data_IF_747842748552
#
_entry.id   IF_747842748552
#
_cell.length_a   1.000
_cell.length_b   1.000
_cell.length_c   1.000
_cell.angle_alpha   90.00
_cell.angle_beta   90.00
_cell.angle_gamma   90.00
#
_symmetry.space_group_name_H-M   'P 1'
#
loop_
_entity.id
_entity.type
_entity.pdbx_description
1 polymer ?
#
# COMPACT_ATOMS: atom_id res chain seq x y z
N UNK A 1 27.16 -46.15 9.71
CA UNK A 1 25.70 -45.78 9.23
C UNK A 1 25.43 -44.25 9.03
N UNK A 2 25.28 -43.59 7.75
CA UNK A 2 25.77 -42.36 7.36
C UNK A 2 25.18 -41.29 7.88
N UNK A 3 26.76 -40.49 8.22
CA UNK A 3 26.68 -39.08 8.21
C UNK A 3 25.95 -38.11 7.50
N UNK A 4 25.67 -38.48 6.73
CA UNK A 4 25.76 -37.81 5.28
C UNK A 4 24.44 -37.39 4.77
N UNK A 5 23.47 -38.34 5.77
CA UNK A 5 21.90 -37.97 5.51
C UNK A 5 21.16 -36.27 6.27
N UNK A 6 22.32 -36.12 7.47
CA UNK A 6 21.42 -34.51 7.97
C UNK A 6 22.65 -33.03 7.10
N UNK A 7 23.28 -33.83 6.27
CA UNK A 7 23.98 -32.83 5.74
C UNK A 7 23.10 -32.20 4.06
N UNK A 8 22.66 -33.42 3.59
CA UNK A 8 21.27 -33.41 2.35
C UNK A 8 20.13 -32.59 2.86
N UNK A 9 19.44 -32.76 4.67
CA UNK A 9 18.49 -32.01 4.39
C UNK A 9 18.32 -30.72 4.83
N UNK A 10 19.94 -30.08 5.22
CA UNK A 10 20.11 -28.86 5.23
C UNK A 10 20.38 -28.11 4.08
N UNK A 11 20.78 -28.94 3.19
CA UNK A 11 21.33 -27.72 1.71
C UNK A 11 19.94 -28.29 0.48
N UNK A 12 18.96 -28.94 0.98
CA UNK A 12 17.57 -28.71 0.75
C UNK A 12 16.80 -27.37 1.03
N UNK A 13 17.34 -27.62 2.00
CA UNK A 13 16.64 -25.91 2.99
C UNK A 13 16.85 -25.04 2.39
N UNK A 14 18.17 -25.02 2.20
CA UNK A 14 18.48 -23.78 1.90
C UNK A 14 18.55 -22.99 0.55
N UNK A 15 17.96 -23.96 -0.72
CA UNK A 15 17.79 -23.64 -2.04
C UNK A 15 16.35 -23.42 -2.22
N UNK A 16 15.45 -23.56 -1.46
CA UNK A 16 13.72 -23.24 -1.22
C UNK A 16 13.99 -22.22 -0.78
N UNK A 17 14.94 -21.46 0.11
CA UNK A 17 14.40 -19.88 -0.12
C UNK A 17 15.12 -18.89 -0.77
N UNK A 18 15.38 -19.26 -2.64
CA UNK A 18 15.58 -18.30 -3.40
C UNK A 18 14.92 -18.55 -4.33
N UNK A 19 13.38 -18.44 -3.92
CA UNK A 19 12.18 -18.05 -5.23
C UNK A 19 11.00 -17.45 -4.89
N UNK A 20 11.05 -15.71 -4.70
CA UNK A 20 10.06 -14.87 -4.53
C UNK A 20 8.71 -15.57 -5.14
N UNK A 21 7.95 -16.30 -4.45
CA UNK A 21 7.23 -16.64 -5.61
C UNK A 21 5.76 -15.13 -5.43
N UNK A 22 6.08 -14.41 -6.45
CA UNK A 22 4.80 -13.97 -7.62
C UNK A 22 3.64 -14.33 -7.37
N UNK A 23 2.84 -13.62 -6.72
CA UNK A 23 1.38 -13.66 -7.46
C UNK A 23 0.50 -14.65 -6.46
N UNK A 24 -0.18 -14.12 -5.59
CA UNK A 24 -1.41 -15.14 -4.87
C UNK A 24 -2.87 -15.20 -5.97
N UNK A 25 -2.54 -16.78 -6.16
CA UNK A 25 -3.63 -17.38 -7.40
C UNK A 25 -3.57 -18.72 -7.95
N UNK A 26 -2.29 -19.34 -7.94
CA UNK A 26 -1.68 -20.27 -8.22
C UNK A 26 -2.17 -21.78 -6.91
N UNK A 27 -2.16 -21.08 -5.82
CA UNK A 27 -2.03 -22.28 -4.52
C UNK A 27 -3.48 -22.94 -4.07
N UNK A 28 -4.28 -22.33 -5.07
CA UNK A 28 -5.63 -22.97 -4.57
C UNK A 28 -5.77 -24.00 -5.51
N UNK A 29 -5.31 -24.23 -7.07
CA UNK A 29 -5.98 -25.40 -8.18
C UNK A 29 -5.35 -26.44 -7.82
N UNK A 30 -4.14 -26.42 -6.62
CA UNK A 30 -3.52 -27.82 -6.26
C UNK A 30 -4.21 -28.20 -5.45
N UNK A 31 -4.78 -27.63 -4.18
CA UNK A 31 -5.50 -28.55 -3.67
C UNK A 31 -6.85 -28.74 -3.71
N UNK A 32 -7.62 -28.41 -5.08
CA UNK A 32 -8.67 -29.28 -5.23
C UNK A 32 -8.55 -31.01 -6.50
N UNK A 33 -7.64 -30.68 -6.75
CA UNK A 33 -7.07 -31.66 -7.97
C UNK A 33 -7.73 -32.97 -8.08
N UNK A 34 -8.41 -33.48 -7.24
CA UNK A 34 -8.87 -34.85 -7.21
C UNK A 34 -10.37 -35.56 -6.68
N UNK A 35 -11.29 -34.52 -6.56
CA UNK A 35 -12.72 -34.65 -6.53
C UNK A 35 -13.16 -34.95 -8.00
N UNK A 36 -13.84 -35.83 -8.21
CA UNK A 36 -14.68 -36.77 -8.85
C UNK A 36 -15.83 -36.38 -9.91
N UNK A 37 -15.85 -34.92 -9.56
CA UNK A 37 -16.62 -34.09 -10.84
C UNK A 37 -15.93 -33.46 -12.00
N UNK A 38 -14.42 -34.08 -12.13
CA UNK A 38 -13.92 -33.16 -13.13
C UNK A 38 -13.24 -34.41 -14.21
N UNK A 39 -13.99 -35.50 -14.06
CA UNK A 39 -12.99 -36.77 -14.27
C UNK A 39 -13.46 -36.96 -15.83
N UNK A 40 -15.10 -36.14 -16.29
CA UNK A 40 -16.15 -36.44 -17.80
C UNK A 40 -15.95 -35.02 -17.86
N UNK A 41 -15.62 -34.78 -19.23
CA UNK A 41 -15.86 -33.21 -20.30
C UNK A 41 -17.33 -33.05 -20.56
N UNK A 42 -18.07 -32.83 -19.32
CA UNK A 42 -19.37 -32.67 -19.62
C UNK A 42 -19.66 -31.51 -18.53
N UNK A 43 -19.85 -30.42 -18.73
CA UNK A 43 -19.92 -29.29 -17.34
C UNK A 43 -21.14 -30.25 -17.30
N UNK A 44 -22.16 -29.97 -15.79
CA UNK A 44 -23.29 -30.12 -15.20
C UNK A 44 -24.09 -29.05 -15.53
N UNK A 45 -24.93 -29.34 -16.46
CA UNK A 45 -25.84 -28.17 -16.91
C UNK A 45 -26.84 -28.09 -15.56
N UNK A 46 -26.39 -27.72 -14.33
CA UNK A 46 -27.53 -27.53 -13.44
C UNK A 46 -28.08 -25.70 -13.58
N UNK A 47 -29.48 -26.20 -14.94
CA UNK A 47 -30.07 -25.27 -15.34
C UNK A 47 -31.25 -25.84 -13.75
N UNK A 48 -31.75 -25.22 -12.71
CA UNK A 48 -32.92 -25.74 -11.90
C UNK A 48 -33.86 -24.66 -12.76
N UNK A 49 -35.09 -25.31 -13.12
CA UNK A 49 -35.73 -24.31 -13.74
C UNK A 49 -36.64 -23.62 -12.92
N UNK A 50 -36.18 -23.01 -11.97
CA UNK A 50 -37.11 -22.24 -11.15
C UNK A 50 -35.91 -21.00 -10.40
N UNK A 51 -34.42 -21.54 -10.54
CA UNK A 51 -33.88 -20.21 -9.64
C UNK A 51 -33.78 -19.07 -10.49
N UNK A 52 -34.90 -18.06 -9.78
CA UNK A 52 -34.00 -16.60 -10.59
C UNK A 52 -33.22 -16.33 -9.71
N UNK A 53 -32.07 -16.25 -10.05
CA UNK A 53 -30.52 -15.39 -9.86
C UNK A 53 -30.98 -14.10 -10.07
N UNK A 54 -31.21 -12.97 -9.17
CA UNK A 54 -31.70 -11.87 -9.16
C UNK A 54 -30.63 -11.11 -9.97
N UNK A 55 -31.03 -10.28 -11.57
CA UNK A 55 -30.02 -9.76 -12.56
C UNK A 55 -29.03 -8.90 -11.47
N UNK A 56 -29.65 -8.44 -10.54
CA UNK A 56 -29.20 -7.22 -9.79
C UNK A 56 -27.74 -8.29 -9.14
N UNK A 57 -26.98 -9.32 -8.93
CA UNK A 57 -26.33 -10.12 -8.43
C UNK A 57 -24.77 -10.23 -9.58
N UNK A 58 -25.16 -9.87 -10.62
CA UNK A 58 -24.39 -9.52 -11.72
C UNK A 58 -24.17 -8.34 -12.19
N UNK A 59 -24.57 -6.87 -11.08
CA UNK A 59 -24.34 -5.85 -11.51
C UNK A 59 -23.75 -4.62 -10.26
N UNK A 60 -22.31 -5.59 -10.36
CA UNK A 60 -21.45 -4.97 -8.83
C UNK A 60 -20.16 -5.56 -9.04
N UNK A 61 -19.51 -5.83 -10.04
CA UNK A 61 -17.97 -5.23 -10.20
C UNK A 61 -17.58 -4.02 -9.57
N UNK A 62 -17.86 -3.63 -7.92
CA UNK A 62 -17.94 -3.21 -7.03
C UNK A 62 -15.95 -3.95 -6.78
N UNK A 63 -14.75 -3.21 -7.18
CA UNK A 63 -13.67 -3.55 -7.30
C UNK A 63 -12.92 -3.59 -6.14
N UNK A 64 -13.07 -4.68 -4.70
CA UNK A 64 -12.97 -4.79 -3.69
C UNK A 64 -12.15 -4.48 -2.74
N UNK A 65 -11.02 -3.94 -3.95
CA UNK A 65 -9.43 -2.99 -3.86
C UNK A 65 -9.31 -1.86 -3.25
N UNK A 66 -10.90 -1.07 -3.19
CA UNK A 66 -10.86 0.47 -3.46
C UNK A 66 -11.65 0.47 -2.01
N UNK A 67 -12.19 -0.08 -1.59
CA UNK A 67 -12.92 0.36 -0.37
C UNK A 67 -11.85 0.53 1.12
N UNK A 68 -10.92 -0.11 1.40
CA UNK A 68 -9.59 -0.16 2.08
C UNK A 68 -9.04 1.07 1.66
N UNK A 69 -8.80 1.29 0.75
CA UNK A 69 -7.77 2.25 0.81
C UNK A 69 -8.24 3.85 1.05
N UNK A 70 -9.53 3.89 0.15
CA UNK A 70 -10.46 5.12 0.67
C UNK A 70 -10.92 5.22 1.79
N UNK A 71 -11.74 4.04 2.94
CA UNK A 71 -11.52 4.66 3.85
C UNK A 71 -10.43 5.10 4.67
N UNK A 72 -9.09 4.74 4.58
CA UNK A 72 -7.96 5.33 5.18
C UNK A 72 -7.41 6.40 4.81
N UNK A 73 -7.68 6.78 3.39
CA UNK A 73 -7.54 8.27 2.96
C UNK A 73 -8.69 9.42 3.19
N UNK A 74 -10.18 8.75 3.59
CA UNK A 74 -10.75 10.30 3.33
C UNK A 74 -11.50 10.92 4.70
N UNK A 75 -10.83 10.98 5.55
CA UNK A 75 -10.94 11.78 6.80
C UNK A 75 -9.82 12.88 6.27
N UNK A 76 -10.26 14.31 5.91
CA UNK A 76 -9.65 14.87 6.03
C UNK A 76 -9.93 16.01 7.06
N UNK A 77 -8.73 15.60 7.96
CA UNK A 77 -8.62 16.27 9.46
C UNK A 77 -8.04 17.35 8.97
N UNK A 78 -8.36 18.49 9.49
CA UNK A 78 -8.02 19.70 9.18
C UNK A 78 -6.32 19.73 9.81
N UNK A 79 -5.78 20.26 9.73
CA UNK A 79 -4.63 20.19 10.50
C UNK A 79 -4.33 21.75 11.11
N UNK A 80 -4.63 21.33 13.02
CA UNK A 80 -4.47 22.38 13.81
C UNK A 80 -2.71 23.08 14.23
N UNK A 81 -1.83 22.01 13.08
CA UNK A 81 -0.68 23.19 13.96
C UNK A 81 0.56 22.81 12.38
N UNK A 82 1.61 23.64 12.91
CA UNK A 82 3.02 23.00 12.29
C UNK A 82 3.89 21.48 11.88
N UNK A 83 3.80 21.03 13.28
CA UNK A 83 4.45 20.20 13.68
C UNK A 83 3.58 19.14 13.29
N UNK A 84 2.03 18.91 12.72
CA UNK A 84 1.29 17.94 12.10
C UNK A 84 2.48 17.31 10.51
N UNK A 85 1.94 18.72 9.99
CA UNK A 85 2.75 18.94 9.00
C UNK A 85 4.13 18.45 9.01
N UNK A 86 5.04 19.05 9.81
CA UNK A 86 6.35 18.57 9.67
C UNK A 86 6.96 17.12 9.62
N UNK A 87 5.98 16.46 10.93
CA UNK A 87 6.08 15.20 10.51
C UNK A 87 5.77 14.51 9.11
N UNK A 88 4.32 14.91 8.88
CA UNK A 88 4.24 14.38 7.40
C UNK A 88 5.67 14.41 6.25
N UNK A 89 5.71 16.25 6.28
CA UNK A 89 7.20 15.83 5.75
C UNK A 89 8.51 14.92 6.20
N UNK A 90 8.87 14.90 7.30
CA UNK A 90 9.51 14.34 7.35
C UNK A 90 9.58 12.80 7.69
N UNK A 91 8.52 11.90 7.38
CA UNK A 91 8.37 10.74 6.95
C UNK A 91 8.17 10.21 5.37
N UNK A 92 8.00 11.77 4.59
CA UNK A 92 8.18 11.25 3.13
C UNK A 92 9.34 11.43 2.76
N UNK A 93 10.34 12.52 3.34
CA UNK A 93 11.72 12.40 3.21
C UNK A 93 12.35 11.05 3.43
N UNK A 94 12.33 10.38 4.40
CA UNK A 94 12.81 9.35 5.18
C UNK A 94 12.37 8.61 4.09
N UNK A 95 11.09 8.03 3.88
CA UNK A 95 10.42 7.29 2.87
C UNK A 95 11.51 6.96 1.22
N UNK A 96 11.74 8.77 1.27
CA UNK A 96 13.00 8.92 -0.53
C UNK A 96 14.21 8.73 0.28
N UNK A 97 14.04 7.69 1.47
CA UNK A 97 16.17 7.94 1.71
C UNK A 97 16.69 9.16 2.26
N UNK A 98 16.31 10.51 2.20
CA UNK A 98 17.31 11.68 1.64
C UNK A 98 17.41 11.85 3.47
N UNK A 99 18.46 12.57 3.62
CA UNK A 99 19.12 13.75 4.78
C UNK A 99 18.68 14.87 4.61
N UNK A 100 18.52 15.48 5.65
CA UNK A 100 18.17 16.89 5.83
C UNK A 100 18.31 17.99 4.64
N UNK A 101 19.65 17.40 4.72
CA UNK A 101 20.40 18.54 3.33
C UNK A 101 20.20 18.07 2.05
N UNK A 102 19.63 16.91 1.56
CA UNK A 102 19.41 16.06 0.47
C UNK A 102 18.24 16.94 -0.31
N UNK A 103 16.91 16.48 0.86
CA UNK A 103 15.84 17.06 0.98
C UNK A 103 15.65 18.27 0.42
N UNK A 104 16.31 19.01 1.36
CA UNK A 104 16.26 20.92 1.32
C UNK A 104 17.07 21.47 0.03
N UNK A 105 17.88 20.67 -0.48
CA UNK A 105 18.39 20.64 -1.90
C UNK A 105 17.33 20.32 -3.10
N UNK A 106 16.61 19.51 -2.69
CA UNK A 106 15.59 19.01 -4.08
C UNK A 106 14.38 19.79 -3.45
N UNK A 107 13.83 20.24 -2.22
CA UNK A 107 12.79 21.33 -1.89
C UNK A 107 12.88 22.82 -2.42
N UNK A 108 14.57 23.48 -2.64
CA UNK A 108 14.91 24.43 -2.98
C UNK A 108 15.07 25.55 -1.50
N UNK A 109 15.18 24.98 -0.67
CA UNK A 109 15.29 25.51 0.30
C UNK A 109 16.83 25.22 1.65
N UNK A 110 16.90 26.05 2.55
CA UNK A 110 18.46 26.01 2.70
C UNK A 110 17.61 24.34 3.82
N UNK A 111 18.69 23.42 4.57
CA UNK A 111 18.48 22.58 5.80
C UNK A 111 18.04 23.36 6.76
N UNK A 112 18.52 24.22 6.93
CA UNK A 112 17.86 24.73 8.40
C UNK A 112 16.30 24.84 8.23
N UNK A 113 15.86 25.16 7.60
CA UNK A 113 14.60 25.55 7.31
C UNK A 113 13.63 23.76 7.19
N UNK A 114 14.36 23.44 6.74
CA UNK A 114 13.80 21.82 6.57
C UNK A 114 13.85 21.54 7.95
N UNK A 115 15.06 21.37 8.76
CA UNK A 115 14.75 21.27 10.35
C UNK A 115 13.91 21.81 11.34
N UNK A 116 13.58 23.25 10.77
CA UNK A 116 12.43 23.77 11.83
C UNK A 116 11.37 23.28 11.60
N UNK A 117 11.13 23.41 9.82
CA UNK A 117 10.04 22.84 9.52
C UNK A 117 9.43 21.05 10.42
N UNK A 118 10.35 20.31 10.47
CA UNK A 118 10.32 19.12 11.15
C UNK A 118 10.80 19.16 12.51
N UNK A 119 10.52 19.99 13.26
CA UNK A 119 10.71 20.60 14.56
C UNK A 119 9.61 21.35 14.78
N UNK A 120 8.54 21.43 13.82
CA UNK A 120 7.44 21.94 13.82
C UNK A 120 7.23 23.32 14.43
N UNK A 121 8.27 24.21 13.89
CA UNK A 121 8.45 26.03 14.37
C UNK A 121 7.31 26.51 13.42
N UNK A 122 6.63 27.35 14.85
CA UNK A 122 5.18 27.92 14.34
C UNK A 122 5.27 29.55 13.24
N UNK A 123 6.71 29.53 13.54
CA UNK A 123 6.82 30.90 11.86
C UNK A 123 7.60 31.51 11.35
N UNK A 124 7.37 29.66 10.69
CA UNK A 124 7.85 29.48 8.84
C UNK A 124 7.47 31.07 7.97
N UNK A 125 8.40 30.95 7.09
CA UNK A 125 7.72 31.68 5.94
C UNK A 125 6.89 30.16 4.91
N UNK A 126 5.41 31.04 4.82
CA UNK A 126 4.66 29.85 4.24
C UNK A 126 4.85 29.41 3.17
N UNK A 127 5.33 29.98 1.96
CA UNK A 127 6.02 30.12 0.48
C UNK A 127 6.86 28.77 0.49
N UNK A 128 8.21 29.02 1.31
CA UNK A 128 8.99 27.65 1.60
C UNK A 128 8.41 26.34 2.44
N UNK A 129 6.74 26.79 2.93
CA UNK A 129 6.41 25.48 3.50
C UNK A 129 5.75 24.77 2.38
N UNK A 130 4.93 25.48 1.44
CA UNK A 130 4.67 24.88 0.27
C UNK A 130 5.74 24.56 -0.90
N UNK A 131 6.93 24.79 -0.88
CA UNK A 131 7.97 24.31 -1.46
C UNK A 131 8.30 22.58 -1.11
N UNK A 132 8.09 22.95 0.40
CA UNK A 132 8.68 21.55 1.26
C UNK A 132 7.52 20.66 0.89
N UNK A 133 5.97 20.81 0.98
CA UNK A 133 5.10 20.07 1.09
C UNK A 133 4.92 19.68 -0.77
N UNK A 134 5.09 20.44 -1.56
CA UNK A 134 5.28 20.38 -3.51
C UNK A 134 6.39 18.95 -2.98
N UNK A 135 7.69 19.20 -2.80
CA UNK A 135 9.02 18.19 -2.17
C UNK A 135 8.52 16.62 -2.01
N UNK A 136 7.79 17.14 -0.67
CA UNK A 136 7.45 16.09 -0.12
C UNK A 136 6.19 15.13 -0.94
N UNK A 137 5.86 15.62 -1.94
CA UNK A 137 4.82 14.67 -2.12
C UNK A 137 3.29 15.18 -1.33
N UNK A 138 3.25 16.44 -0.92
CA UNK A 138 2.19 16.63 0.00
C UNK A 138 0.83 18.05 -0.48
N UNK A 139 -0.38 17.10 -1.02
CA UNK A 139 -1.22 18.30 -1.59
C UNK A 139 -1.58 18.94 -0.21
N UNK A 140 -1.35 20.69 -0.09
CA UNK A 140 -2.19 21.58 0.43
C UNK A 140 -3.00 22.00 0.04
N UNK A 141 -4.56 21.92 0.58
CA UNK A 141 -5.99 22.80 0.00
C UNK A 141 -6.27 23.54 1.75
N UNK A 142 -6.52 24.55 0.54
CA UNK A 142 -7.92 26.06 1.48
C UNK A 142 -9.53 25.10 1.43
N UNK A 143 -9.85 25.31 2.45
CA UNK A 143 -11.20 25.70 2.34
C UNK A 143 -11.66 26.70 2.88
N UNK A 144 -12.97 27.20 2.31
CA UNK A 144 -13.73 28.26 3.24
C UNK A 144 -14.54 27.73 4.14
N UNK A 145 -14.09 28.07 5.45
CA UNK A 145 -15.34 28.19 6.75
C UNK A 145 -16.39 28.49 5.96
N UNK A 146 -17.14 27.14 6.80
CA UNK A 146 -18.81 28.01 7.00
C UNK A 146 -18.96 28.72 7.68
N UNK A 147 -19.18 29.81 8.54
CA UNK A 147 -19.73 30.46 9.69
C UNK A 147 -21.00 30.73 9.40
#
# INVERSE_FOLDING_TARGET
MSKESKLQAAANLLLASRTVPAGSGAALITALGKHPLVARGEMPKALHPNVAIPSQLYAAERNPKSVIAEAVGTTRTPLTSIAELGMMVRDARKAMKMNQTEFAAHAGVGRRFVSELEGGKPSLEFDKVLACAAAAGVDLFAKKRRV
#
